data_IF_468274178701
#
_entry.id   IF_468274178701
#
_cell.length_a   1.000
_cell.length_b   1.000
_cell.length_c   1.000
_cell.angle_alpha   90.00
_cell.angle_beta   90.00
_cell.angle_gamma   90.00
#
_symmetry.space_group_name_H-M   'P 1'
#
loop_
_entity.id
_entity.type
_entity.pdbx_description
1 polymer ?
#
# COMPACT_ATOMS: atom_id res chain seq x y z
N UNK A 1 14.36 3.00 7.58
CA UNK A 1 13.75 1.82 7.45
C UNK A 1 11.97 1.72 7.78
N UNK A 2 11.66 3.14 7.31
CA UNK A 2 10.09 3.16 6.72
C UNK A 2 9.88 3.91 4.90
N UNK A 3 10.92 3.59 4.47
CA UNK A 3 11.29 4.16 3.04
C UNK A 3 10.52 3.52 2.02
N UNK A 4 9.87 2.32 2.03
CA UNK A 4 8.81 1.64 1.19
C UNK A 4 7.99 2.41 0.85
N UNK A 5 7.14 2.97 1.47
CA UNK A 5 5.71 3.97 1.20
C UNK A 5 6.63 5.40 0.41
N UNK A 6 7.96 6.01 0.49
CA UNK A 6 8.21 7.04 0.33
C UNK A 6 9.50 6.84 -1.09
N UNK A 7 9.69 5.74 -1.31
CA UNK A 7 10.59 5.66 -2.65
C UNK A 7 9.36 5.47 -3.61
N UNK A 8 9.95 6.27 -4.67
CA UNK A 8 9.76 7.17 -5.83
C UNK A 8 10.23 6.50 -6.95
N UNK A 9 9.85 6.27 -8.44
CA UNK A 9 10.34 6.07 -9.30
C UNK A 9 10.51 7.49 -10.18
N UNK A 10 11.79 6.53 -11.23
CA UNK A 10 12.56 8.32 -11.70
C UNK A 10 11.67 8.31 -12.72
N UNK A 11 11.77 9.71 -13.94
CA UNK A 11 10.80 10.75 -13.95
C UNK A 11 10.79 9.67 -15.74
N UNK A 12 12.10 8.78 -15.65
CA UNK A 12 12.86 8.37 -16.91
C UNK A 12 12.21 7.36 -17.26
N UNK A 13 12.18 6.15 -16.25
CA UNK A 13 11.27 5.01 -16.50
C UNK A 13 9.87 5.48 -16.38
N UNK A 14 9.31 6.13 -16.00
CA UNK A 14 8.01 6.35 -15.93
C UNK A 14 7.39 6.65 -17.17
N UNK A 15 8.18 7.89 -18.05
CA UNK A 15 8.05 7.90 -19.31
C UNK A 15 8.41 6.54 -20.29
N UNK A 16 9.41 5.79 -20.26
CA UNK A 16 9.78 4.61 -21.02
C UNK A 16 8.68 3.65 -21.30
N UNK A 17 7.98 3.71 -19.75
CA UNK A 17 6.70 2.65 -19.39
C UNK A 17 5.45 2.94 -20.33
N UNK A 18 5.36 4.32 -20.17
CA UNK A 18 3.80 5.14 -20.58
C UNK A 18 4.11 5.21 -22.08
N UNK A 19 5.02 5.40 -22.58
CA UNK A 19 5.17 5.40 -23.99
C UNK A 19 4.97 3.80 -24.62
N UNK A 20 5.74 3.03 -24.12
CA UNK A 20 5.63 1.53 -24.07
C UNK A 20 4.23 1.27 -24.47
N UNK A 21 3.57 1.41 -23.05
CA UNK A 21 2.02 1.13 -22.93
C UNK A 21 0.60 1.59 -24.29
N UNK A 22 1.04 3.06 -24.17
CA UNK A 22 0.55 3.71 -25.18
C UNK A 22 0.71 3.12 -26.91
N UNK A 23 2.29 2.56 -26.83
CA UNK A 23 2.21 2.67 -28.13
C UNK A 23 1.45 1.16 -28.35
N UNK A 24 1.03 -0.18 -27.22
CA UNK A 24 0.50 -0.62 -27.52
C UNK A 24 -0.79 -0.95 -27.52
N UNK A 25 -1.22 0.05 -26.83
CA UNK A 25 -2.70 0.71 -27.06
C UNK A 25 -3.18 1.23 -28.25
N UNK A 26 -2.29 1.83 -28.35
CA UNK A 26 -2.93 2.26 -30.04
C UNK A 26 -2.81 1.08 -31.14
N UNK A 27 -1.95 0.08 -31.18
CA UNK A 27 -1.48 -1.20 -32.05
C UNK A 27 -2.61 -2.14 -31.51
N UNK A 28 -3.83 -2.20 -30.19
CA UNK A 28 -4.74 -2.69 -29.74
C UNK A 28 -3.85 -4.25 -29.53
N UNK A 29 -2.92 -4.61 -28.79
CA UNK A 29 -2.13 -5.24 -28.94
C UNK A 29 -1.02 -5.33 -26.91
N UNK A 30 -2.38 -4.50 -26.03
CA UNK A 30 -1.86 -4.83 -25.02
C UNK A 30 -1.50 -5.82 -24.02
N UNK A 31 -0.22 -5.66 -23.52
CA UNK A 31 0.57 -6.86 -22.78
C UNK A 31 0.32 -6.78 -21.66
N UNK A 32 0.14 -8.08 -20.48
CA UNK A 32 -0.18 -7.61 -19.04
C UNK A 32 1.04 -7.26 -18.77
N UNK A 33 2.30 -7.41 -19.29
CA UNK A 33 3.64 -7.17 -18.91
C UNK A 33 3.83 -5.23 -19.29
N UNK A 34 3.39 -5.12 -20.01
CA UNK A 34 3.53 -3.47 -20.58
C UNK A 34 2.70 -2.85 -19.00
N UNK A 35 1.35 -2.97 -19.37
CA UNK A 35 -0.02 -3.18 -18.46
C UNK A 35 0.77 -3.19 -16.97
N UNK A 36 0.95 -4.28 -16.53
CA UNK A 36 2.14 -4.02 -15.30
C UNK A 36 3.04 -2.90 -15.10
N UNK A 37 4.21 -2.99 -15.67
CA UNK A 37 5.11 -2.20 -15.72
C UNK A 37 4.76 -0.59 -15.89
N UNK A 38 3.66 -0.11 -16.68
CA UNK A 38 3.56 0.97 -16.58
C UNK A 38 2.88 1.00 -14.84
N UNK A 39 1.77 0.56 -14.52
CA UNK A 39 0.73 -0.04 -13.23
C UNK A 39 2.14 0.57 -12.05
N UNK A 40 3.03 -0.62 -11.98
CA UNK A 40 4.18 -0.21 -11.08
C UNK A 40 5.14 1.17 -11.01
N UNK A 41 5.33 1.65 -12.52
CA UNK A 41 5.73 3.11 -12.09
C UNK A 41 4.51 4.53 -11.12
N UNK A 42 3.30 4.06 -11.83
CA UNK A 42 2.25 5.48 -11.03
C UNK A 42 1.98 4.67 -9.80
N UNK A 43 2.27 3.94 -9.44
CA UNK A 43 2.05 3.63 -7.87
C UNK A 43 3.09 4.21 -7.24
N UNK A 44 3.86 3.81 -7.89
CA UNK A 44 5.15 4.90 -7.11
C UNK A 44 5.45 5.94 -7.78
N UNK A 45 4.40 7.02 -8.13
CA UNK A 45 4.26 8.28 -8.31
C UNK A 45 4.53 9.18 -6.94
N UNK A 46 4.82 10.46 -7.29
CA UNK A 46 4.36 11.26 -6.31
C UNK A 46 3.07 11.96 -6.54
N UNK A 47 2.38 11.84 -7.21
CA UNK A 47 1.33 12.49 -7.82
C UNK A 47 -0.19 11.46 -7.45
N UNK A 48 -0.99 11.98 -6.68
CA UNK A 48 -2.10 11.18 -6.12
C UNK A 48 -3.18 10.85 -7.28
N UNK A 49 -3.29 11.49 -8.70
CA UNK A 49 -3.81 11.09 -9.92
C UNK A 49 -3.64 9.65 -10.30
N UNK A 50 -1.37 9.66 -10.55
CA UNK A 50 -0.93 8.41 -11.04
C UNK A 50 -1.16 7.26 -10.21
N UNK A 51 -0.98 7.53 -9.16
CA UNK A 51 -1.18 6.14 -8.17
C UNK A 51 -2.74 5.64 -8.12
N UNK A 52 -3.86 6.56 -8.38
CA UNK A 52 -5.19 6.15 -8.63
C UNK A 52 -5.50 5.18 -10.27
N UNK A 53 -4.73 6.20 -11.45
CA UNK A 53 -4.70 5.10 -11.85
C UNK A 53 -4.10 4.31 -12.28
N UNK A 54 -2.71 3.63 -11.00
CA UNK A 54 -1.43 2.86 -11.21
C UNK A 54 -2.56 1.49 -10.71
N UNK A 55 -3.45 1.95 -9.57
CA UNK A 55 -4.23 0.92 -8.61
C UNK A 55 -5.17 0.39 -9.60
N UNK A 56 -5.92 1.35 -10.80
CA UNK A 56 -6.79 0.75 -11.66
C UNK A 56 -6.54 0.11 -12.91
N UNK A 57 -5.48 0.13 -12.94
CA UNK A 57 -4.35 -0.82 -14.15
C UNK A 57 -4.47 -2.17 -13.08
N UNK A 58 -3.64 -1.75 -11.78
CA UNK A 58 -3.86 -3.21 -11.17
C UNK A 58 -4.88 -4.22 -10.94
N UNK A 59 -5.91 -3.16 -10.64
CA UNK A 59 -6.97 -4.27 -10.28
C UNK A 59 -7.80 -4.95 -11.89
N UNK A 60 -7.50 -3.86 -12.73
CA UNK A 60 -7.98 -4.78 -14.14
C UNK A 60 -6.99 -5.64 -14.41
N UNK A 61 -5.89 -5.70 -14.15
CA UNK A 61 -4.79 -7.19 -14.27
C UNK A 61 -5.04 -8.22 -13.37
N UNK A 62 -5.63 -7.87 -11.89
CA UNK A 62 -6.00 -8.94 -11.14
C UNK A 62 -7.54 -9.63 -11.22
N UNK A 63 -8.18 -8.82 -11.95
CA UNK A 63 -9.56 -9.37 -12.85
C UNK A 63 -9.29 -10.54 -14.23
N UNK A 64 -8.72 -10.10 -14.81
CA UNK A 64 -7.93 -10.77 -16.26
C UNK A 64 -7.80 -12.09 -15.85
N UNK A 65 -7.56 -12.62 -14.48
CA UNK A 65 -7.57 -13.93 -14.11
C UNK A 65 -5.75 -14.06 -14.47
N UNK A 66 -4.74 -13.70 -14.66
CA UNK A 66 -3.00 -13.87 -14.77
C UNK A 66 -2.86 -14.35 -13.65
N UNK A 67 -2.86 -15.84 -12.99
CA UNK A 67 -2.41 -16.00 -11.70
C UNK A 67 -0.90 -15.70 -11.25
N UNK A 68 -0.49 -16.33 -12.80
CA UNK A 68 1.29 -15.83 -12.34
C UNK A 68 1.78 -14.48 -11.29
N UNK A 69 0.91 -13.25 -11.84
CA UNK A 69 1.28 -12.00 -11.29
C UNK A 69 0.44 -11.58 -10.04
N UNK A 70 -0.45 -12.22 -9.81
CA UNK A 70 -1.97 -11.99 -8.82
C UNK A 70 -0.94 -11.90 -7.45
N UNK A 71 0.31 -12.20 -6.94
CA UNK A 71 1.23 -12.08 -6.01
C UNK A 71 1.56 -10.70 -5.76
N UNK A 72 2.22 -10.49 -7.12
CA UNK A 72 2.62 -8.68 -7.35
C UNK A 72 1.67 -8.19 -7.53
N UNK A 73 0.63 -8.33 -7.85
CA UNK A 73 -0.45 -7.19 -8.17
C UNK A 73 -1.33 -6.77 -6.74
N UNK A 74 -0.90 -7.90 -6.39
CA UNK A 74 -2.05 -7.17 -4.44
C UNK A 74 -0.98 -6.78 -3.66
N UNK A 75 0.82 -7.22 -3.94
CA UNK A 75 1.58 -6.49 -3.08
C UNK A 75 1.38 -4.79 -3.38
N UNK A 76 1.46 -4.80 -4.90
CA UNK A 76 1.49 -3.06 -5.17
C UNK A 76 0.16 -2.25 -5.12
N UNK A 77 -1.25 -3.08 -5.07
CA UNK A 77 -2.40 -2.21 -4.73
C UNK A 77 -2.05 -2.21 -2.92
N UNK A 78 -1.70 -2.80 -2.18
CA UNK A 78 -1.40 -2.10 -0.50
C UNK A 78 -0.65 -1.52 -1.07
N UNK A 79 0.31 -1.08 -1.05
CA UNK A 79 1.35 0.12 -1.60
C UNK A 79 0.49 0.99 -1.89
N UNK A 80 -0.01 1.14 -3.22
CA UNK A 80 -0.86 2.62 -3.85
C UNK A 80 -2.13 2.92 -2.57
N UNK A 81 -2.85 1.86 -2.26
CA UNK A 81 -3.95 2.17 -0.87
C UNK A 81 -3.17 2.91 0.41
N UNK A 82 -2.02 2.72 0.52
CA UNK A 82 -1.45 3.21 1.68
C UNK A 82 -0.91 4.41 1.46
N UNK A 83 -0.41 4.55 0.03
CA UNK A 83 0.01 6.10 -0.15
C UNK A 83 -1.29 7.01 -0.40
N UNK A 84 -2.26 6.30 -0.45
CA UNK A 84 -3.43 7.23 -1.12
C UNK A 84 -4.15 7.72 0.46
N UNK A 85 -3.73 7.41 1.58
CA UNK A 85 -3.77 6.77 2.99
C UNK A 85 -5.48 6.18 3.06
N UNK A 86 -5.67 5.49 2.17
CA UNK A 86 -7.13 4.13 2.25
C UNK A 86 -6.32 3.27 2.76
N UNK A 87 -5.94 3.19 3.96
CA UNK A 87 -5.33 2.12 5.22
C UNK A 87 -5.71 0.78 5.31
N UNK A 88 -7.11 1.28 5.73
CA UNK A 88 -7.92 -0.12 5.45
C UNK A 88 -8.34 -1.04 4.36
N UNK A 89 -8.39 -0.49 3.03
CA UNK A 89 -7.55 -1.29 1.94
C UNK A 89 -6.62 -1.60 1.69
N UNK A 90 -5.51 -0.91 2.07
CA UNK A 90 -3.92 -1.73 1.92
C UNK A 90 -3.86 -2.42 3.28
N UNK A 91 -3.90 -2.73 3.99
CA UNK A 91 -4.49 -3.90 5.04
C UNK A 91 -5.09 -4.77 4.67
N UNK A 92 -6.35 -5.04 4.02
CA UNK A 92 -7.31 -5.63 3.76
C UNK A 92 -6.27 -6.83 3.04
N UNK A 93 -5.51 -5.97 1.48
CA UNK A 93 -4.15 -6.72 0.81
C UNK A 93 -3.58 -7.51 1.05
N UNK A 94 -3.25 -6.84 2.00
CA UNK A 94 -1.37 -6.95 2.97
C UNK A 94 -2.23 -8.72 3.87
N UNK A 95 -3.26 -8.56 4.42
CA UNK A 95 -4.08 -9.83 5.03
C UNK A 95 -4.13 -11.00 4.18
N UNK A 96 -4.66 -10.77 3.03
CA UNK A 96 -4.93 -11.52 1.88
C UNK A 96 -3.77 -12.02 1.27
N UNK A 97 -2.48 -11.45 1.11
CA UNK A 97 -1.48 -11.85 0.70
C UNK A 97 -1.04 -12.90 1.68
N UNK A 98 -0.44 -12.42 3.38
CA UNK A 98 -0.35 -13.18 4.17
C UNK A 98 -1.01 -14.62 4.44
N UNK A 99 -2.34 -14.24 4.10
CA UNK A 99 -3.22 -16.08 3.83
C UNK A 99 -2.86 -17.10 3.09
N UNK A 100 -2.16 -16.27 2.06
CA UNK A 100 -1.30 -17.50 1.55
C UNK A 100 0.04 -17.28 1.24
N UNK A 101 0.33 -16.65 2.29
CA UNK A 101 2.37 -16.88 2.10
C UNK A 101 2.55 -16.17 3.55
N UNK A 102 1.82 -16.86 4.76
CA UNK A 102 2.02 -16.32 5.70
C UNK A 102 3.75 -16.10 6.68
N UNK A 103 5.04 -17.01 5.59
CA UNK A 103 6.36 -16.61 5.88
C UNK A 103 6.68 -15.42 5.51
N UNK A 104 6.14 -14.60 4.51
CA UNK A 104 6.86 -13.43 3.68
C UNK A 104 6.86 -12.17 4.78
N UNK A 105 8.15 -12.24 4.94
CA UNK A 105 8.46 -11.56 5.55
C UNK A 105 8.57 -9.58 4.99
N UNK A 106 8.46 -9.65 3.74
CA UNK A 106 8.71 -8.53 3.14
C UNK A 106 7.14 -7.83 3.35
N UNK A 107 6.17 -8.69 3.53
CA UNK A 107 4.83 -8.16 3.32
C UNK A 107 4.55 -8.12 5.01
N UNK A 108 4.88 -9.07 6.06
CA UNK A 108 4.89 -8.62 7.42
C UNK A 108 5.34 -7.27 7.59
N UNK A 109 6.42 -6.68 7.20
CA UNK A 109 6.99 -5.48 7.29
C UNK A 109 6.40 -4.45 6.37
N UNK A 110 6.00 -4.37 5.65
CA UNK A 110 4.72 -4.11 4.72
C UNK A 110 3.53 -3.30 6.12
N UNK A 111 3.17 -4.41 6.12
CA UNK A 111 1.62 -4.62 7.46
C UNK A 111 2.35 -3.71 8.55
N UNK A 112 3.50 -3.55 9.04
CA UNK A 112 4.00 -2.67 10.28
C UNK A 112 4.28 -1.22 9.61
N UNK A 113 4.66 -0.49 8.74
CA UNK A 113 4.77 0.49 8.24
C UNK A 113 3.65 0.94 8.06
N UNK A 114 2.77 0.33 7.38
CA UNK A 114 1.18 0.98 7.19
C UNK A 114 0.56 1.02 8.29
N UNK A 115 0.85 0.23 9.00
CA UNK A 115 0.26 0.33 10.24
C UNK A 115 0.65 1.59 10.97
N UNK A 116 2.21 1.71 11.33
CA UNK A 116 2.53 2.99 12.11
C UNK A 116 2.49 4.19 11.52
N UNK A 117 2.01 4.28 9.63
CA UNK A 117 1.67 5.42 8.96
C UNK A 117 0.03 6.07 9.32
N UNK A 118 -0.73 4.60 9.45
CA UNK A 118 -2.61 5.30 9.78
C UNK A 118 -2.13 5.52 11.49
N UNK A 119 -1.72 5.24 12.25
CA UNK A 119 -0.81 5.54 13.67
C UNK A 119 -0.56 6.75 13.56
N UNK A 120 0.62 7.53 13.08
CA UNK A 120 1.05 8.51 12.51
C UNK A 120 -0.22 10.18 11.89
N UNK A 121 -0.67 9.47 10.96
CA UNK A 121 -1.72 10.04 10.65
C UNK A 121 -3.18 10.27 11.38
N UNK A 122 -3.42 9.54 12.76
CA UNK A 122 -4.03 9.82 13.86
C UNK A 122 -5.68 8.71 13.67
N UNK A 123 -5.03 8.04 12.32
CA UNK A 123 -6.71 7.42 11.87
C UNK A 123 -6.68 5.89 13.07
N UNK A 124 -6.25 5.79 14.25
CA UNK A 124 -6.15 4.97 14.77
C UNK A 124 -7.32 4.65 15.90
N UNK A 125 -7.71 6.13 15.18
CA UNK A 125 -8.80 6.49 16.91
C UNK A 125 -10.21 6.11 17.03
N UNK A 126 -10.64 5.98 16.10
CA UNK A 126 -12.05 5.21 16.01
C UNK A 126 -12.59 3.73 15.88
N UNK A 127 -11.27 2.79 16.39
CA UNK A 127 -11.02 1.37 16.67
C UNK A 127 -10.97 1.24 18.26
N UNK A 128 -10.40 1.98 18.75
CA UNK A 128 -10.30 1.84 20.24
C UNK A 128 -11.47 2.01 21.68
N UNK A 129 -12.94 1.74 21.21
CA UNK A 129 -13.61 1.33 21.75
C UNK A 129 -13.82 -0.41 22.26
N UNK A 130 -12.62 -0.82 22.87
CA UNK A 130 -12.85 -2.60 22.88
C UNK A 130 -11.32 -2.52 23.72
N UNK A 131 -10.46 -2.02 24.41
CA UNK A 131 -9.84 -2.03 25.68
C UNK A 131 -8.50 -3.29 25.20
N UNK A 132 -7.51 -2.22 24.65
CA UNK A 132 -6.69 -2.95 24.42
C UNK A 132 -5.07 -1.25 24.99
N UNK A 133 -5.00 -0.77 25.79
CA UNK A 133 -4.12 0.48 25.76
C UNK A 133 -2.68 0.01 25.70
N UNK A 134 -2.13 -0.24 24.09
CA UNK A 134 -0.39 -0.28 24.36
C UNK A 134 -0.19 0.78 24.48
N UNK A 135 0.59 1.21 25.59
CA UNK A 135 1.36 2.66 25.69
C UNK A 135 2.75 2.49 25.16
N UNK A 136 3.04 3.23 24.48
CA UNK A 136 4.60 3.59 24.18
C UNK A 136 4.69 4.79 23.69
N UNK A 137 5.41 5.30 24.55
CA UNK A 137 6.53 6.98 24.37
C UNK A 137 5.96 8.22 24.45
N UNK A 138 5.77 8.78 25.48
CA UNK A 138 5.95 9.53 26.03
C UNK A 138 5.36 10.05 27.33
N UNK A 139 6.45 10.10 28.33
CA UNK A 139 6.60 10.56 29.81
C UNK A 139 5.74 11.79 29.76
N UNK A 140 4.73 11.88 30.44
CA UNK A 140 3.49 12.78 31.42
C UNK A 140 3.26 12.29 32.54
N UNK A 141 4.22 12.11 33.59
CA UNK A 141 3.60 11.64 35.07
C UNK A 141 2.71 12.81 35.27
N UNK A 142 1.74 12.21 35.38
CA UNK A 142 0.28 13.05 36.30
C UNK A 142 -0.23 11.42 37.31
N UNK A 143 0.56 11.96 38.25
CA UNK A 143 0.39 11.46 40.02
C UNK A 143 -1.05 12.45 40.24
N UNK A 144 -1.80 11.66 40.65
CA UNK A 144 -3.10 12.08 41.61
C UNK A 144 -4.02 10.88 41.96
N UNK A 145 -3.72 9.98 42.99
CA UNK A 145 -4.23 10.30 44.32
C UNK A 145 -5.54 10.51 44.19
N UNK A 146 -6.70 9.46 44.68
CA UNK A 146 -7.85 9.16 45.72
C UNK A 146 -7.71 8.39 45.87
N UNK A 147 -7.31 7.42 47.53
CA UNK A 147 -7.87 7.60 48.90
C UNK A 147 -8.69 6.80 48.71
N UNK A 148 -8.43 5.98 49.51
CA UNK A 148 -9.68 5.10 50.28
C UNK A 148 -10.58 5.24 50.78
N UNK A 149 -11.66 4.72 51.39
CA UNK A 149 -12.63 4.27 52.39
C UNK A 149 -13.73 3.60 51.50
#
# INVERSE_FOLDING_TARGET
>A
MDEILDETVSSDDLKKFEAIYNQQVEASNVTTDATFNYAWCLVRSRYAADIRKGICLLETLFRDGNEQGRRDYVYYLAIGNAKLKEYSKALHYVRTFLTLEPGNQQVQHLETVIRKRMEKDGLLGIALAGGVVLAIGGLVGLGMALAKK
#
